data_IF_222680589128
#
_entry.id   IF_222680589128
#
_cell.length_a   1.000
_cell.length_b   1.000
_cell.length_c   1.000
_cell.angle_alpha   90.00
_cell.angle_beta   90.00
_cell.angle_gamma   90.00
#
_symmetry.space_group_name_H-M   'P 1'
#
loop_
_entity.id
_entity.type
_entity.pdbx_description
1 polymer ?
#
# COMPACT_ATOMS: atom_id res chain seq x y z
N UNK A 1 -4.61 -9.26 4.77
CA UNK A 1 -4.80 -8.17 3.52
C UNK A 1 -5.67 -7.22 4.22
N UNK A 2 -5.40 -5.69 4.43
CA UNK A 2 -5.79 -4.76 5.05
C UNK A 2 -7.20 -4.63 4.73
N UNK A 3 -7.64 -4.29 3.21
CA UNK A 3 -8.79 -4.19 2.16
C UNK A 3 -9.97 -5.25 2.65
N UNK A 4 -9.25 -6.89 2.99
CA UNK A 4 -10.29 -7.87 3.11
C UNK A 4 -10.89 -8.04 4.82
N UNK A 5 -10.04 -7.28 5.75
CA UNK A 5 -10.27 -7.06 7.12
C UNK A 5 -11.24 -6.26 7.26
N UNK A 6 -11.13 -5.27 6.27
CA UNK A 6 -12.27 -3.93 6.73
C UNK A 6 -13.69 -4.14 6.12
N UNK A 7 -13.52 -5.01 4.54
CA UNK A 7 -14.63 -5.65 4.21
C UNK A 7 -15.54 -6.69 5.32
N UNK A 8 -14.68 -7.36 6.15
CA UNK A 8 -15.30 -8.57 7.10
C UNK A 8 -15.57 -7.98 8.03
N UNK A 9 -14.91 -6.59 8.40
CA UNK A 9 -15.67 -5.80 9.84
C UNK A 9 -16.77 -5.26 9.27
N UNK A 10 -16.91 -4.66 8.52
CA UNK A 10 -18.11 -3.66 7.57
C UNK A 10 -19.13 -4.68 7.32
N UNK A 11 -19.09 -5.99 7.37
CA UNK A 11 -20.23 -7.24 7.12
C UNK A 11 -20.88 -7.34 8.36
N UNK A 12 -19.87 -7.69 8.88
CA UNK A 12 -20.14 -8.22 11.11
C UNK A 12 -20.96 -7.21 11.74
N UNK A 13 -21.02 -5.62 11.11
CA UNK A 13 -21.68 -3.99 11.61
C UNK A 13 -23.35 -4.55 11.12
N UNK A 14 -23.14 -5.15 9.52
CA UNK A 14 -24.81 -5.51 9.05
C UNK A 14 -24.94 -6.91 9.43
N UNK A 15 -24.11 -7.64 10.78
CA UNK A 15 -24.94 -8.71 10.99
C UNK A 15 -25.18 -9.77 10.44
N UNK A 16 -24.03 -9.51 9.56
CA UNK A 16 -23.62 -10.58 8.00
C UNK A 16 -22.48 -11.22 8.71
N UNK A 17 -22.64 -13.06 9.08
CA UNK A 17 -21.57 -13.87 8.82
C UNK A 17 -21.43 -15.23 8.27
N UNK A 18 -20.71 -15.12 8.01
CA UNK A 18 -19.78 -16.41 7.04
C UNK A 18 -19.55 -17.45 8.19
N UNK A 19 -20.12 -18.68 8.01
CA UNK A 19 -20.26 -20.05 8.97
C UNK A 19 -19.49 -21.11 8.25
N UNK A 20 -19.50 -21.16 6.65
CA UNK A 20 -19.32 -22.60 6.09
C UNK A 20 -17.69 -22.74 5.64
N UNK A 21 -16.74 -22.58 6.46
CA UNK A 21 -15.50 -22.64 6.65
C UNK A 21 -14.35 -21.99 6.40
N UNK A 22 -13.69 -21.82 5.33
CA UNK A 22 -12.31 -21.41 5.01
C UNK A 22 -12.67 -19.47 4.61
N UNK A 23 -12.05 -18.54 4.90
CA UNK A 23 -12.67 -17.65 5.22
C UNK A 23 -11.44 -16.84 4.23
N UNK A 24 -12.39 -16.33 3.06
CA UNK A 24 -11.80 -15.84 1.90
C UNK A 24 -10.57 -17.10 0.85
N UNK A 25 -11.95 -18.22 0.42
CA UNK A 25 -11.30 -18.85 -0.60
C UNK A 25 -12.76 -18.87 -1.08
N UNK A 26 -12.25 -19.55 -2.36
CA UNK A 26 -13.31 -19.37 -3.61
C UNK A 26 -14.59 -19.26 -3.12
N UNK A 27 -15.27 -20.59 -1.68
CA UNK A 27 -16.51 -20.91 -1.50
C UNK A 27 -17.24 -18.84 -0.89
N UNK A 28 -15.88 -18.26 0.31
CA UNK A 28 -16.64 -16.94 0.94
C UNK A 28 -16.86 -16.15 0.08
N UNK A 29 -15.64 -16.15 -1.65
CA UNK A 29 -15.88 -15.09 -2.47
C UNK A 29 -17.19 -14.87 -3.26
N UNK A 30 -17.45 -16.53 -3.35
CA UNK A 30 -18.89 -16.61 -3.73
C UNK A 30 -20.22 -16.34 -2.95
N UNK A 31 -19.39 -16.64 -2.00
CA UNK A 31 -20.53 -15.97 -0.97
C UNK A 31 -21.06 -14.57 -0.67
N UNK A 32 -19.68 -13.84 -0.39
CA UNK A 32 -19.39 -12.46 -0.25
C UNK A 32 -20.21 -11.99 -1.50
N UNK A 33 -20.08 -12.34 -2.99
CA UNK A 33 -21.03 -11.57 -3.99
C UNK A 33 -22.22 -11.80 -4.14
N UNK A 34 -22.95 -12.57 -3.37
CA UNK A 34 -24.25 -12.79 -3.58
C UNK A 34 -24.74 -11.73 -2.29
N UNK A 35 -24.46 -11.16 -1.68
CA UNK A 35 -24.49 -10.42 -0.68
C UNK A 35 -25.60 -9.08 -0.93
N UNK A 36 -26.95 -9.16 -0.59
CA UNK A 36 -27.62 -7.75 -0.72
C UNK A 36 -28.08 -6.89 0.04
N UNK A 37 -28.03 -5.56 -0.18
CA UNK A 37 -28.47 -5.17 0.78
C UNK A 37 -29.98 -4.50 0.81
N UNK A 38 -31.13 -3.75 1.39
CA UNK A 38 -31.96 -3.28 1.02
C UNK A 38 -32.14 -2.19 0.92
N UNK A 39 -31.31 -0.78 1.07
CA UNK A 39 -30.57 0.28 0.79
C UNK A 39 -29.89 0.37 -0.36
N UNK A 40 -29.93 0.93 -1.23
CA UNK A 40 -28.99 1.22 -2.14
C UNK A 40 -27.60 1.85 -1.46
N UNK A 41 -27.57 2.71 -0.66
CA UNK A 41 -26.25 3.49 -0.38
C UNK A 41 -25.85 2.45 0.40
N UNK A 42 -25.96 1.56 1.47
CA UNK A 42 -25.45 0.62 1.78
C UNK A 42 -24.80 -0.65 0.78
N UNK A 43 -25.79 -1.17 -0.02
CA UNK A 43 -25.08 -1.89 -1.28
C UNK A 43 -23.94 -1.08 -1.81
N UNK A 44 -23.86 0.20 -2.64
CA UNK A 44 -22.74 0.94 -3.38
C UNK A 44 -21.68 0.93 -2.17
N UNK A 45 -21.80 1.19 -0.93
CA UNK A 45 -20.66 0.98 0.13
C UNK A 45 -20.04 -0.64 0.15
N UNK A 46 -20.66 -1.52 0.03
CA UNK A 46 -20.29 -2.71 -0.07
C UNK A 46 -19.59 -3.04 -1.30
N UNK A 47 -20.14 -2.91 -2.58
CA UNK A 47 -19.55 -3.45 -3.99
C UNK A 47 -18.29 -2.69 -4.03
N UNK A 48 -18.29 -1.13 -3.59
CA UNK A 48 -16.98 -0.56 -3.72
C UNK A 48 -15.88 -1.01 -2.48
N UNK A 49 -16.18 -1.61 -1.35
CA UNK A 49 -15.99 -2.55 -0.42
C UNK A 49 -14.96 -3.49 -0.94
N UNK A 50 -15.34 -4.57 -1.82
CA UNK A 50 -15.36 -5.48 -2.40
C UNK A 50 -14.58 -5.30 -3.59
N UNK A 51 -15.06 -4.51 -4.52
CA UNK A 51 -14.04 -4.18 -5.46
C UNK A 51 -12.57 -3.81 -5.50
N UNK A 52 -12.44 -2.93 -4.20
CA UNK A 52 -11.40 -2.84 -3.51
C UNK A 52 -10.58 -3.85 -3.46
N UNK A 53 -11.18 -5.14 -2.39
CA UNK A 53 -10.65 -6.49 -2.85
C UNK A 53 -9.75 -7.22 -3.61
N UNK A 54 -10.78 -7.15 -5.37
CA UNK A 54 -10.87 -7.81 -5.90
C UNK A 54 -9.50 -7.39 -7.01
N UNK A 55 -9.78 -5.99 -6.97
CA UNK A 55 -8.90 -4.90 -7.48
C UNK A 55 -7.06 -5.44 -6.82
N UNK A 56 -7.01 -5.25 -5.74
CA UNK A 56 -5.74 -5.26 -4.86
C UNK A 56 -5.36 -6.96 -4.90
N UNK A 57 -6.01 -7.73 -5.19
CA UNK A 57 -5.94 -9.15 -5.24
C UNK A 57 -5.14 -9.75 -6.44
N UNK A 58 -6.27 -8.86 -7.44
CA UNK A 58 -5.67 -9.28 -8.93
C UNK A 58 -4.23 -8.23 -9.65
N UNK A 59 -3.90 -7.20 -8.83
CA UNK A 59 -2.43 -6.84 -9.10
C UNK A 59 -1.43 -7.43 -8.11
N UNK A 60 -1.75 -8.26 -7.20
CA UNK A 60 -0.56 -9.04 -6.62
C UNK A 60 -0.18 -10.37 -7.22
N UNK A 61 -1.65 -10.92 -8.26
CA UNK A 61 -1.73 -12.06 -8.96
C UNK A 61 -0.49 -12.20 -9.98
N UNK A 62 -0.58 -10.93 -10.68
CA UNK A 62 -0.08 -11.02 -12.19
C UNK A 62 0.37 -9.57 -12.36
N UNK A 63 1.69 -9.46 -11.56
CA UNK A 63 2.47 -7.79 -12.02
C UNK A 63 3.92 -8.83 -11.25
N UNK A 64 4.75 -7.89 -12.94
CA UNK A 64 6.46 -8.04 -12.87
C UNK A 64 6.73 -7.23 -11.45
N UNK A 65 6.08 -6.89 -10.90
CA UNK A 65 6.33 -6.01 -9.50
C UNK A 65 6.17 -6.66 -8.06
N UNK A 66 5.35 -8.20 -8.13
CA UNK A 66 4.92 -9.03 -7.17
C UNK A 66 6.00 -9.14 -6.31
N UNK A 67 7.06 -9.93 -6.69
CA UNK A 67 8.28 -10.38 -6.16
C UNK A 67 9.05 -9.09 -5.00
N UNK A 68 8.58 -7.55 -5.65
CA UNK A 68 9.28 -6.51 -5.16
C UNK A 68 8.34 -5.87 -3.82
N UNK A 69 7.07 -5.93 -4.25
CA UNK A 69 5.72 -5.58 -3.26
C UNK A 69 5.80 -6.56 -2.08
N UNK A 70 6.29 -8.12 -2.48
CA UNK A 70 6.16 -9.10 -1.54
C UNK A 70 7.53 -8.63 -0.47
N UNK A 71 8.54 -8.14 -0.54
CA UNK A 71 9.71 -7.98 0.05
C UNK A 71 9.20 -6.70 0.87
N UNK A 72 8.69 -5.90 0.46
CA UNK A 72 8.23 -4.67 0.92
C UNK A 72 7.10 -4.60 2.23
N UNK A 73 6.41 -5.64 1.45
CA UNK A 73 5.30 -5.97 2.70
C UNK A 73 6.08 -6.97 3.98
N UNK A 74 7.20 -7.24 3.88
CA UNK A 74 7.70 -7.89 5.59
C UNK A 74 8.02 -6.71 6.28
N UNK A 75 8.38 -5.33 5.92
CA UNK A 75 8.29 -4.08 6.46
C UNK A 75 6.62 -3.87 7.17
N UNK A 76 6.95 -3.54 8.45
CA UNK A 76 5.44 -3.76 9.50
C UNK A 76 5.10 -2.09 8.87
N UNK A 77 3.82 -2.24 8.31
CA UNK A 77 2.54 -1.33 8.00
C UNK A 77 2.76 -1.29 6.39
N UNK A 78 3.44 -1.43 5.31
CA UNK A 78 3.52 -2.05 3.92
C UNK A 78 2.29 -2.90 4.07
N UNK A 79 0.96 -2.66 3.54
CA UNK A 79 0.29 -3.47 2.51
C UNK A 79 0.86 -3.51 1.17
N UNK A 80 0.03 -4.61 0.64
CA UNK A 80 0.12 -4.69 -0.87
C UNK A 80 -0.03 -3.44 -2.16
N UNK A 81 -1.23 -3.14 -1.49
CA UNK A 81 -2.00 -1.60 -2.22
C UNK A 81 -0.69 -0.69 -1.92
N UNK A 82 -0.13 -0.56 -0.65
CA UNK A 82 1.09 0.55 -0.66
C UNK A 82 2.15 0.53 -0.96
N UNK A 83 2.22 -1.37 -1.30
CA UNK A 83 3.82 -1.37 -1.77
C UNK A 83 3.84 -0.96 -3.73
N UNK A 84 2.62 -1.85 -4.15
CA UNK A 84 2.51 -1.10 -5.76
C UNK A 84 2.67 0.35 -5.76
N UNK A 85 1.70 1.24 -4.60
CA UNK A 85 2.28 2.55 -4.78
C UNK A 85 3.82 3.61 -5.02
N UNK A 86 4.29 2.32 -3.57
CA UNK A 86 5.84 2.91 -3.47
C UNK A 86 6.54 2.03 -4.68
N UNK A 87 6.00 0.87 -5.50
CA UNK A 87 6.82 0.73 -6.81
C UNK A 87 6.84 1.72 -7.77
N UNK A 88 5.46 1.82 -7.95
CA UNK A 88 5.76 3.18 -8.79
C UNK A 88 6.25 4.38 -9.06
N UNK A 89 5.66 4.72 -7.71
CA UNK A 89 6.15 6.51 -7.57
C UNK A 89 7.70 6.41 -7.37
N UNK A 90 8.33 5.01 -6.71
CA UNK A 90 10.21 4.90 -6.74
C UNK A 90 10.80 4.62 -8.28
N UNK A 91 10.43 3.97 -9.28
CA UNK A 91 10.74 3.22 -10.17
C UNK A 91 12.06 2.18 -9.72
N UNK A 92 13.18 2.71 -10.08
CA UNK A 92 14.07 1.93 -10.26
C UNK A 92 14.93 2.12 -8.78
N UNK A 93 14.98 0.70 -8.46
CA UNK A 93 15.34 0.16 -6.64
C UNK A 93 16.68 -0.11 -7.05
N UNK A 94 17.53 0.19 -7.75
CA UNK A 94 19.08 0.28 -7.69
C UNK A 94 19.65 1.27 -6.63
N UNK A 95 18.94 2.43 -6.39
CA UNK A 95 19.81 3.41 -5.49
C UNK A 95 19.68 3.16 -4.20
N UNK A 96 18.90 2.22 -3.46
CA UNK A 96 18.93 2.11 -2.53
C UNK A 96 19.56 0.96 -1.87
N UNK A 97 20.64 1.14 -1.50
CA UNK A 97 21.95 -0.32 -1.47
C UNK A 97 22.49 0.32 0.18
N UNK A 98 23.10 -0.43 0.67
CA UNK A 98 23.19 -0.50 2.56
C UNK A 98 24.07 0.72 2.21
N UNK A 99 24.94 1.20 1.33
CA UNK A 99 25.67 2.36 1.59
C UNK A 99 24.65 3.42 1.14
N UNK A 100 23.96 3.64 0.33
CA UNK A 100 23.43 4.92 0.40
C UNK A 100 22.48 5.37 0.93
N UNK A 101 21.52 4.86 1.85
CA UNK A 101 20.16 4.47 2.60
C UNK A 101 20.49 5.64 3.76
N UNK A 102 21.87 5.66 4.18
CA UNK A 102 22.38 6.39 5.19
C UNK A 102 23.11 8.00 4.61
N UNK A 103 23.50 7.85 3.38
CA UNK A 103 24.26 8.81 2.85
C UNK A 103 23.09 10.10 2.53
N UNK A 104 22.97 10.48 3.65
CA UNK A 104 22.15 12.05 3.60
C UNK A 104 23.22 12.99 3.64
N UNK A 105 23.29 13.25 2.89
CA UNK A 105 24.38 14.49 2.17
C UNK A 105 23.78 16.23 2.21
N UNK A 106 23.93 16.76 3.57
CA UNK A 106 23.43 17.43 3.96
C UNK A 106 24.56 18.91 2.80
N UNK A 107 23.25 19.04 1.87
CA UNK A 107 23.64 20.17 1.39
C UNK A 107 24.10 21.55 2.10
N UNK A 108 25.14 22.22 2.03
CA UNK A 108 25.90 22.97 2.76
C UNK A 108 24.48 24.10 2.26
N UNK A 109 23.64 24.70 2.92
CA UNK A 109 22.62 25.84 2.37
C UNK A 109 23.40 27.06 2.85
N UNK A 110 23.97 27.60 1.33
CA UNK A 110 25.12 28.50 0.90
C UNK A 110 24.27 29.92 1.83
N UNK A 111 25.27 30.29 2.70
CA UNK A 111 25.37 31.05 3.58
C UNK A 111 25.60 32.25 2.48
N UNK A 112 24.77 33.16 2.50
CA UNK A 112 24.70 34.48 1.55
C UNK A 112 25.10 35.22 2.59
N UNK A 113 26.51 35.11 2.89
CA UNK A 113 27.12 36.24 3.94
C UNK A 113 28.66 36.07 3.27
N UNK A 114 28.82 37.16 2.31
CA UNK A 114 29.85 37.72 1.84
C UNK A 114 30.11 39.36 2.79
N UNK A 115 30.87 39.14 3.72
CA UNK A 115 31.56 39.92 4.01
C UNK A 115 33.09 39.94 4.16
N UNK A 116 34.06 40.37 2.67
CA UNK A 116 35.07 40.89 3.16
C UNK A 116 35.92 41.39 3.93
N UNK A 117 37.14 40.45 4.07
CA UNK A 117 38.47 41.15 4.29
C UNK A 117 39.25 40.00 3.66
N UNK A 118 40.12 40.13 2.78
CA UNK A 118 41.62 40.75 2.27
C UNK A 118 42.67 40.31 3.29
N UNK A 119 43.46 39.39 2.37
CA UNK A 119 45.01 39.76 2.08
C UNK A 119 46.28 38.68 2.99
N UNK A 120 46.95 38.20 1.79
CA UNK A 120 48.02 37.90 1.48
C UNK A 120 49.16 36.64 1.82
N UNK A 121 49.89 36.55 0.82
CA UNK A 121 51.32 35.64 1.18
C UNK A 121 50.70 34.29 0.85
N UNK A 122 51.15 33.47 -0.16
CA UNK A 122 52.50 33.24 -0.87
C UNK A 122 51.84 33.45 -2.51
#
# INVERSE_FOLDING_TARGET
>A
MPARHRLSNWLLRHEIVYSDGQAWAGAHDAWARRQRFGSPLVQATFDEGYDSVVTIAAMDADSPWTGTVHRLGCLRGISTLTGFALVVEIGGWSRFTGNSIGAIRETPMGSHHDRRRLVLLA
#
